data_IF_495840822989
#
_entry.id   IF_495840822989
#
_cell.length_a   1.000
_cell.length_b   1.000
_cell.length_c   1.000
_cell.angle_alpha   90.00
_cell.angle_beta   90.00
_cell.angle_gamma   90.00
#
_symmetry.space_group_name_H-M   'P 1'
#
loop_
_entity.id
_entity.type
_entity.pdbx_description
1 polymer ?
#
# COMPACT_ATOMS: atom_id res chain seq x y z
N UNK A 1 -3.19 -13.92 10.55
CA UNK A 1 -2.39 -13.38 9.34
C UNK A 1 -1.80 -12.47 10.55
N UNK A 2 -0.49 -12.86 10.89
CA UNK A 2 0.78 -11.98 11.42
C UNK A 2 0.69 -10.76 10.41
N UNK A 3 0.41 -9.70 10.71
CA UNK A 3 0.62 -8.65 9.73
C UNK A 3 1.26 -8.03 10.67
N UNK A 4 2.23 -7.97 11.77
CA UNK A 4 3.06 -7.45 12.33
C UNK A 4 4.28 -6.16 12.36
N UNK A 5 4.86 -6.69 11.02
CA UNK A 5 6.01 -6.38 10.05
C UNK A 5 6.08 -4.68 9.60
N UNK A 6 4.42 -4.39 9.31
CA UNK A 6 4.16 -2.78 8.57
C UNK A 6 3.66 -2.37 9.24
N UNK A 7 2.72 -2.62 10.31
CA UNK A 7 1.70 -2.30 11.24
C UNK A 7 2.75 -0.67 12.17
N UNK A 8 3.73 -0.81 12.79
CA UNK A 8 4.86 0.08 13.06
C UNK A 8 4.88 1.17 11.88
N UNK A 9 5.84 0.96 10.57
CA UNK A 9 5.85 1.77 10.08
C UNK A 9 4.43 2.68 9.12
N UNK A 10 3.07 1.93 9.05
CA UNK A 10 2.44 2.66 8.30
C UNK A 10 1.59 3.61 9.52
N UNK A 11 1.94 3.15 11.01
CA UNK A 11 1.51 3.78 11.55
C UNK A 11 2.07 5.35 11.85
N UNK A 12 3.61 5.43 11.55
CA UNK A 12 4.64 6.75 11.64
C UNK A 12 4.39 7.38 10.81
N UNK A 13 3.87 6.84 9.39
CA UNK A 13 3.44 7.84 8.32
C UNK A 13 1.87 8.24 8.54
N UNK A 14 1.23 7.59 9.58
CA UNK A 14 -0.37 8.04 9.50
C UNK A 14 -0.15 9.67 10.63
N UNK A 15 0.50 8.95 11.46
CA UNK A 15 1.02 10.27 12.88
C UNK A 15 1.25 11.24 12.26
N UNK A 16 2.17 11.29 10.83
CA UNK A 16 2.90 12.63 10.10
C UNK A 16 2.04 13.33 9.79
N UNK A 17 1.17 12.79 8.45
CA UNK A 17 -0.01 13.11 7.46
C UNK A 17 -0.88 13.62 9.00
N UNK A 18 -1.64 13.18 9.47
CA UNK A 18 -2.27 13.24 10.88
C UNK A 18 -2.11 14.58 11.49
N UNK A 19 -0.64 14.93 12.33
CA UNK A 19 -0.21 16.35 12.67
C UNK A 19 0.22 17.17 11.72
N UNK A 20 -0.26 17.07 10.20
CA UNK A 20 -0.11 18.14 8.94
C UNK A 20 0.93 18.49 8.51
N UNK A 21 1.84 18.00 8.61
CA UNK A 21 3.47 17.63 8.41
C UNK A 21 4.23 17.37 6.91
N UNK A 22 3.29 16.27 6.64
CA UNK A 22 3.08 15.91 5.23
C UNK A 22 1.27 15.87 4.27
N UNK A 23 1.79 15.84 3.37
CA UNK A 23 0.26 15.86 2.80
C UNK A 23 -0.23 14.09 2.09
N UNK A 24 -0.85 13.24 2.90
CA UNK A 24 -1.56 12.10 2.46
C UNK A 24 -2.54 12.10 1.50
N UNK A 25 -1.58 11.07 0.23
CA UNK A 25 -2.60 10.64 -0.61
C UNK A 25 -3.19 9.39 -0.73
N UNK A 26 -4.53 8.97 -1.13
CA UNK A 26 -4.38 7.56 -1.63
C UNK A 26 -5.39 7.30 -2.88
N UNK A 27 -4.40 6.11 -4.02
CA UNK A 27 -5.38 6.30 -5.17
C UNK A 27 -6.82 6.02 -4.96
N UNK A 28 -7.46 6.73 -5.92
CA UNK A 28 -9.33 6.17 -5.80
C UNK A 28 -9.09 4.39 -5.78
N UNK A 29 -8.37 3.51 -6.82
CA UNK A 29 -8.39 2.56 -6.48
C UNK A 29 -7.88 1.43 -5.17
N UNK A 30 -6.86 2.44 -4.31
CA UNK A 30 -6.69 1.94 -3.12
C UNK A 30 -7.87 1.73 -2.33
N UNK A 31 -8.34 2.87 -2.55
CA UNK A 31 -9.69 3.02 -1.41
C UNK A 31 -10.54 2.39 -1.34
N UNK A 32 -11.34 1.69 -2.42
CA UNK A 32 -12.33 0.81 -3.44
C UNK A 32 -11.73 -0.93 -2.76
N UNK A 33 -10.07 -1.07 -2.82
CA UNK A 33 -9.68 -2.73 -2.23
C UNK A 33 -9.26 -2.47 -1.15
N UNK A 34 -9.24 -1.16 -0.42
CA UNK A 34 -9.57 -1.24 0.97
C UNK A 34 -10.77 -1.59 1.84
N UNK A 35 -12.06 -0.95 0.72
CA UNK A 35 -12.98 -1.31 1.01
C UNK A 35 -13.66 -2.70 0.81
N UNK A 36 -13.36 -3.20 0.01
CA UNK A 36 -13.88 -4.56 -0.46
C UNK A 36 -12.48 -5.27 0.45
N UNK A 37 -11.88 -5.22 1.14
CA UNK A 37 -11.10 -6.11 1.59
C UNK A 37 -11.31 -6.50 3.36
N UNK A 38 -11.81 -5.10 3.73
CA UNK A 38 -12.24 -4.58 5.18
C UNK A 38 -14.09 -5.54 5.04
N UNK A 39 -14.43 -5.09 4.16
CA UNK A 39 -15.99 -5.72 3.78
C UNK A 39 -16.05 -6.99 3.88
N UNK A 40 -14.78 -7.46 3.51
CA UNK A 40 -15.24 -9.39 2.67
C UNK A 40 -14.57 -9.67 4.59
N UNK A 41 -13.55 -9.41 5.26
CA UNK A 41 -13.38 -9.57 6.71
C UNK A 41 -14.49 -9.48 7.95
N UNK A 42 -14.58 -8.17 7.62
CA UNK A 42 -15.23 -7.35 8.82
C UNK A 42 -16.73 -7.08 8.86
N UNK A 43 -17.23 -6.93 7.40
CA UNK A 43 -18.69 -6.69 7.23
C UNK A 43 -18.84 -5.01 6.78
N UNK A 44 -19.97 -4.81 6.36
CA UNK A 44 -20.12 -3.70 5.67
C UNK A 44 -19.99 -2.60 6.80
N UNK A 45 -20.25 -2.73 7.75
CA UNK A 45 -20.42 -1.18 8.16
C UNK A 45 -19.23 -0.70 9.01
N UNK A 46 -18.08 -2.16 9.37
CA UNK A 46 -16.65 -1.60 9.55
C UNK A 46 -15.86 -1.53 8.41
N UNK A 47 -16.22 -1.55 7.04
CA UNK A 47 -15.75 -1.43 6.02
C UNK A 47 -15.96 0.69 5.59
N UNK A 48 -17.35 0.61 5.47
CA UNK A 48 -17.25 1.84 5.53
C UNK A 48 -16.88 3.43 6.47
N UNK A 49 -16.51 2.31 7.99
CA UNK A 49 -16.16 3.62 8.84
C UNK A 49 -14.52 3.48 8.87
N UNK A 50 -13.91 2.56 8.87
CA UNK A 50 -12.43 2.58 8.08
C UNK A 50 -12.59 3.24 6.90
N UNK A 51 -12.79 3.54 5.86
CA UNK A 51 -13.01 4.03 4.71
C UNK A 51 -13.23 5.82 4.70
N UNK A 52 -14.21 6.32 5.96
CA UNK A 52 -14.54 7.54 6.50
C UNK A 52 -13.03 7.97 7.03
N UNK A 53 -12.68 7.41 8.07
CA UNK A 53 -11.75 7.37 8.75
C UNK A 53 -10.05 7.82 7.70
N UNK A 54 -10.34 7.06 6.64
CA UNK A 54 -9.28 7.37 5.83
C UNK A 54 -9.28 8.67 5.47
N UNK A 55 -10.22 9.02 4.53
CA UNK A 55 -10.85 10.31 4.08
C UNK A 55 -10.58 11.50 5.06
N UNK A 56 -10.50 11.20 6.28
CA UNK A 56 -10.59 12.46 7.33
C UNK A 56 -9.23 12.86 7.20
N UNK A 57 -8.17 11.75 7.09
CA UNK A 57 -6.43 12.04 7.04
C UNK A 57 -5.74 12.05 5.58
N UNK A 58 -6.72 11.39 5.00
CA UNK A 58 -5.49 11.24 3.79
C UNK A 58 -6.97 11.62 2.78
N UNK A 59 -5.62 12.63 1.30
CA UNK A 59 -7.00 12.98 -0.13
C UNK A 59 -6.96 11.79 -0.63
N UNK A 60 -7.52 11.74 -2.17
CA UNK A 60 -7.80 11.37 -2.92
C UNK A 60 -7.15 11.58 -4.03
N UNK A 61 -6.69 10.77 -4.70
CA UNK A 61 -5.77 11.35 -5.86
C UNK A 61 -6.35 10.28 -7.60
N UNK A 62 -6.71 10.81 -7.71
CA UNK A 62 -7.84 10.73 -9.30
C UNK A 62 -6.83 10.04 -10.38
N UNK A 63 -7.41 8.70 -10.52
CA UNK A 63 -6.53 7.89 -11.42
C UNK A 63 -7.45 7.58 -12.50
N UNK A 64 -7.08 8.54 -13.84
CA UNK A 64 -7.22 8.76 -15.08
C UNK A 64 -6.61 8.14 -16.01
N UNK A 65 -7.09 7.94 -17.77
CA UNK A 65 -6.01 6.84 -18.58
C UNK A 65 -5.04 7.72 -19.05
N UNK A 66 -5.26 8.81 -18.56
CA UNK A 66 -3.89 9.76 -18.91
C UNK A 66 -2.36 9.74 -17.43
N UNK A 67 -3.35 9.32 -16.60
CA UNK A 67 -2.62 8.82 -15.62
C UNK A 67 -1.93 7.59 -15.71
N UNK A 68 -2.23 6.77 -16.50
CA UNK A 68 -2.14 5.51 -16.32
C UNK A 68 -1.01 5.15 -17.70
N UNK A 69 -1.56 6.58 -18.44
CA UNK A 69 -0.08 6.52 -19.67
C UNK A 69 0.71 6.36 -19.23
N UNK A 70 0.78 7.76 -18.65
CA UNK A 70 2.16 8.36 -17.90
C UNK A 70 2.86 7.30 -17.01
N UNK A 71 1.88 6.50 -16.11
CA UNK A 71 2.58 5.39 -15.62
C UNK A 71 3.63 4.17 -15.99
N UNK A 72 3.24 4.01 -17.22
CA UNK A 72 3.72 3.13 -18.10
C UNK A 72 5.06 3.75 -18.55
N UNK A 73 5.31 4.71 -18.67
CA UNK A 73 6.72 5.52 -19.15
C UNK A 73 7.11 5.62 -18.56
N UNK A 74 6.92 5.93 -17.03
CA UNK A 74 8.18 5.60 -15.88
C UNK A 74 9.07 4.54 -15.88
N UNK A 75 10.18 5.26 -15.67
CA UNK A 75 11.20 3.87 -15.08
C UNK A 75 11.18 3.46 -13.90
N UNK A 76 9.90 2.64 -13.71
CA UNK A 76 9.65 2.28 -12.07
C UNK A 76 10.66 1.37 -12.06
N UNK A 77 11.79 1.48 -11.04
CA UNK A 77 12.66 -0.05 -10.80
C UNK A 77 11.14 -0.71 -9.64
N UNK A 78 10.75 -1.62 -10.59
CA UNK A 78 10.23 -2.89 -9.84
C UNK A 78 11.53 -3.19 -9.01
N UNK A 79 11.38 -3.30 -8.19
CA UNK A 79 12.86 -4.06 -6.86
C UNK A 79 13.63 -3.90 -7.65
N UNK A 80 14.97 -3.25 -6.93
CA UNK A 80 15.88 -3.58 -6.90
C UNK A 80 16.89 -3.33 -5.77
N UNK A 81 15.79 -3.39 -4.62
CA UNK A 81 17.10 -4.04 -3.35
C UNK A 81 17.75 -5.13 -3.78
N UNK A 82 18.81 -4.30 -4.31
CA UNK A 82 19.50 -5.66 -4.69
C UNK A 82 19.94 -6.83 -3.65
N UNK A 83 19.47 -7.56 -3.25
CA UNK A 83 19.58 -8.41 -2.54
C UNK A 83 21.19 -9.19 -2.84
N UNK A 84 22.12 -9.15 -1.66
CA UNK A 84 23.43 -9.61 -1.89
C UNK A 84 23.20 -11.29 -2.94
N UNK A 85 23.89 -11.69 -3.99
CA UNK A 85 23.60 -12.40 -4.76
C UNK A 85 23.94 -13.67 -3.19
N UNK A 86 22.94 -14.11 -3.71
CA UNK A 86 22.74 -15.14 -2.62
C UNK A 86 24.05 -16.22 -2.53
N UNK A 87 24.09 -16.56 -1.25
CA UNK A 87 25.52 -17.37 -1.09
C UNK A 87 25.29 -18.76 -1.83
N UNK A 88 26.37 -19.36 -2.40
CA UNK A 88 26.28 -20.69 -3.56
C UNK A 88 25.80 -21.66 -2.67
N UNK A 89 25.28 -21.64 -1.26
CA UNK A 89 24.65 -22.66 -0.28
C UNK A 89 23.42 -22.63 -0.47
N UNK A 90 22.44 -21.88 -0.76
CA UNK A 90 20.59 -21.72 -0.67
C UNK A 90 20.32 -23.12 -1.26
N UNK A 91 19.39 -23.45 -0.15
CA UNK A 91 19.02 -24.84 0.22
C UNK A 91 18.23 -25.48 -1.33
N UNK A 92 17.19 -24.04 -1.32
CA UNK A 92 16.12 -24.35 -2.58
C UNK A 92 16.81 -24.53 -3.76
N UNK A 93 18.16 -24.01 -4.11
CA UNK A 93 18.76 -24.51 -5.62
C UNK A 93 18.92 -26.10 -6.31
N UNK A 94 18.51 -27.03 -5.22
CA UNK A 94 17.94 -28.83 -5.67
C UNK A 94 16.86 -29.34 -6.17
N UNK A 95 15.93 -28.46 -5.95
CA UNK A 95 14.58 -29.11 -6.15
C UNK A 95 14.36 -29.34 -7.34
N UNK A 96 14.51 -30.25 -8.67
CA UNK A 96 14.31 -30.53 -9.62
C UNK A 96 12.76 -30.40 -10.37
#
# INVERSE_FOLDING_TARGET
MDRKTYVEASSAVWAVIEAGSSRGLLTAHAVTTIHYLIRRQLGALKAKRAVAAMLRVFGVASVDGAVIQLALELPLPISRTRLAPLPHNWPGANVS
#
